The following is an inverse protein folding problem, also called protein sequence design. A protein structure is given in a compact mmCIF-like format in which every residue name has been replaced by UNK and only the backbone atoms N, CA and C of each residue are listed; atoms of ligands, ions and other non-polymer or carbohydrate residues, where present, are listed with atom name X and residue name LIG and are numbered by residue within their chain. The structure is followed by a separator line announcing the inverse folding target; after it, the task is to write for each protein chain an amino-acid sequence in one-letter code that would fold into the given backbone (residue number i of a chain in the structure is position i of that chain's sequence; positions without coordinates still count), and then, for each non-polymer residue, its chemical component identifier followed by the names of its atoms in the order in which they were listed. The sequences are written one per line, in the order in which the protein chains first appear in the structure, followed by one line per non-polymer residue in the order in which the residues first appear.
data_IF_094742322547
#
_entry.id   IF_094742322547
#
_cell.length_a   1.000
_cell.length_b   1.000
_cell.length_c   1.000
_cell.angle_alpha   90.00
_cell.angle_beta   90.00
_cell.angle_gamma   90.00
#
_symmetry.space_group_name_H-M   'P 1'
#
loop_
_entity.id
_entity.type
_entity.pdbx_description
1 polymer ?
#
# COMPACT_ATOMS: atom_id res chain seq x y z
N UNK A 1 14.74 12.88 -9.19
CA UNK A 1 15.38 11.48 -9.05
C UNK A 1 15.53 11.65 -8.02
N UNK A 2 15.20 10.45 -6.84
CA UNK A 2 15.63 10.28 -5.44
C UNK A 2 15.16 8.77 -5.01
N UNK A 3 15.98 9.02 -3.79
CA UNK A 3 16.31 7.68 -3.00
C UNK A 3 15.66 8.02 -1.38
N UNK A 4 14.57 6.68 -0.88
CA UNK A 4 14.28 6.92 0.39
C UNK A 4 13.82 5.72 1.17
N UNK A 5 14.35 5.53 2.45
CA UNK A 5 13.70 4.06 3.00
C UNK A 5 11.93 4.75 3.65
N UNK A 6 11.15 3.79 4.06
CA UNK A 6 10.58 4.25 5.01
C UNK A 6 9.63 2.98 5.75
N UNK A 7 8.84 2.93 6.74
CA UNK A 7 8.08 2.18 7.16
C UNK A 7 6.91 2.57 7.10
N UNK A 8 5.79 1.72 6.08
CA UNK A 8 4.46 1.23 6.16
C UNK A 8 4.17 0.60 7.44
N UNK A 9 2.99 1.43 8.48
CA UNK A 9 2.25 0.95 9.60
C UNK A 9 0.74 0.88 9.54
N UNK A 10 0.56 -0.08 9.63
CA UNK A 10 -1.19 0.03 9.49
C UNK A 10 -1.67 -0.80 11.08
N UNK A 11 -2.37 0.39 12.06
CA UNK A 11 -2.37 0.05 13.29
C UNK A 11 -3.63 -1.31 13.37
N UNK A 12 -5.15 -1.32 12.72
CA UNK A 12 -5.60 -1.57 12.69
C UNK A 12 -5.66 -3.34 11.97
N UNK A 13 -4.27 -3.65 11.39
CA UNK A 13 -4.12 -5.30 10.64
C UNK A 13 -2.09 -5.27 11.82
N UNK A 14 -2.04 -4.60 12.45
CA UNK A 14 -0.64 -4.59 13.50
C UNK A 14 0.63 -4.67 12.20
N UNK A 15 0.12 -4.60 10.99
CA UNK A 15 1.27 -4.45 10.37
C UNK A 15 2.28 -3.53 10.30
N UNK A 16 3.60 -3.82 10.16
CA UNK A 16 4.48 -2.71 9.84
C UNK A 16 5.16 -3.35 8.85
N UNK A 17 5.46 -2.73 7.43
CA UNK A 17 6.30 -3.17 6.52
C UNK A 17 7.28 -2.25 6.04
N UNK A 18 8.55 -2.25 6.15
CA UNK A 18 9.69 -1.91 5.89
C UNK A 18 10.16 -1.70 4.00
N UNK A 19 10.09 -0.35 3.61
CA UNK A 19 10.74 -0.40 2.50
C UNK A 19 11.42 0.42 2.00
N UNK A 20 12.42 0.02 0.85
CA UNK A 20 13.30 1.36 0.15
C UNK A 20 12.79 0.97 -1.51
N UNK A 21 13.08 2.86 -1.87
CA UNK A 21 12.04 3.12 -2.65
C UNK A 21 13.59 3.85 -3.79
N UNK A 22 13.33 3.81 -5.12
CA UNK A 22 14.27 4.38 -5.38
C UNK A 22 13.34 5.05 -7.01
N UNK A 23 13.44 6.41 -7.35
CA UNK A 23 12.28 7.03 -8.17
C UNK A 23 13.31 7.53 -9.15
N UNK A 24 13.44 7.48 -10.60
CA UNK A 24 14.06 8.60 -11.76
C UNK A 24 12.65 8.31 -12.52
N UNK A 25 12.10 9.55 -12.19
CA UNK A 25 10.87 10.45 -13.49
C UNK A 25 11.38 10.64 -14.82
N UNK A 26 12.40 11.04 -15.45
CA UNK A 26 13.16 11.41 -16.21
C UNK A 26 13.51 9.99 -16.78
N UNK A 27 13.84 9.06 -15.94
CA UNK A 27 14.54 7.71 -17.00
C UNK A 27 13.46 6.60 -17.02
N UNK A 28 11.95 7.42 -16.91
CA UNK A 28 10.68 6.39 -16.55
C UNK A 28 10.73 5.25 -15.71
N UNK A 29 11.43 5.12 -14.72
CA UNK A 29 11.50 3.70 -14.26
C UNK A 29 11.90 4.23 -12.34
N UNK A 30 11.06 3.15 -11.88
CA UNK A 30 11.56 2.65 -10.59
C UNK A 30 11.58 1.63 -10.02
N UNK A 31 12.51 1.65 -8.93
CA UNK A 31 12.51 0.18 -7.45
C UNK A 31 12.05 0.63 -6.52
N UNK A 32 11.20 -0.73 -5.75
CA UNK A 32 10.91 -0.40 -4.90
C UNK A 32 11.11 -1.29 -4.01
N UNK A 33 11.98 -2.13 -3.22
CA UNK A 33 12.30 -3.54 -2.53
C UNK A 33 11.39 -3.16 -1.20
N UNK A 34 10.86 -4.45 -0.39
CA UNK A 34 10.09 -4.90 0.48
C UNK A 34 10.74 -5.53 1.31
N UNK A 35 10.19 -5.21 3.08
CA UNK A 35 10.85 -6.36 4.11
C UNK A 35 12.24 -6.89 3.85
N UNK A 36 13.18 -5.87 3.89
CA UNK A 36 14.89 -5.52 3.91
C UNK A 36 15.32 -6.22 2.61
N UNK A 37 14.45 -6.40 1.50
CA UNK A 37 15.04 -6.56 0.21
C UNK A 37 14.76 -8.29 -0.27
N UNK A 38 13.69 -8.09 0.83
CA UNK A 38 13.23 -10.05 -0.12
C UNK A 38 12.18 -10.07 -0.65
N UNK A 39 11.63 -9.24 -1.01
CA UNK A 39 11.01 -8.65 -2.17
C UNK A 39 11.51 -7.18 -3.03
N UNK A 40 11.41 -7.27 -4.23
CA UNK A 40 11.70 -6.42 -5.43
C UNK A 40 11.01 -6.28 -6.40
N UNK A 41 10.54 -5.10 -6.47
CA UNK A 41 9.83 -4.87 -7.62
C UNK A 41 10.20 -3.23 -8.37
N UNK A 42 10.60 -3.93 -9.59
CA UNK A 42 10.74 -3.00 -11.26
C UNK A 42 9.74 -2.26 -11.48
N UNK A 43 9.84 -0.94 -11.59
CA UNK A 43 8.32 -0.45 -12.69
C UNK A 43 9.22 0.10 -13.89
N UNK A 44 9.26 -0.17 -14.92
CA UNK A 44 9.79 0.50 -15.92
C UNK A 44 9.16 0.64 -17.51
N UNK A 45 8.86 1.95 -17.19
CA UNK A 45 7.84 2.56 -18.28
C UNK A 45 8.37 2.44 -19.64
N UNK A 46 9.42 2.70 -19.77
CA UNK A 46 10.17 2.86 -21.62
C UNK A 46 10.64 0.79 -21.70
N UNK A 47 10.14 -0.12 -21.03
CA UNK A 47 10.51 -1.26 -21.34
C UNK A 47 9.24 -1.74 -22.36
N UNK A 48 9.59 -2.58 -23.37
CA UNK A 48 8.15 -3.08 -24.22
C UNK A 48 7.53 -2.51 -25.12
N UNK A 49 6.51 -2.40 -24.99
CA UNK A 49 6.12 -1.17 -25.96
C UNK A 49 5.54 -0.59 -25.31
N UNK A 50 4.59 -0.68 -23.86
CA UNK A 50 3.77 0.02 -23.04
C UNK A 50 4.49 -0.09 -21.46
N UNK A 51 5.57 0.13 -21.13
CA UNK A 51 6.11 -0.39 -19.87
C UNK A 51 5.69 -1.76 -19.49
N UNK A 52 6.68 -1.92 -18.63
CA UNK A 52 6.56 -3.75 -17.79
C UNK A 52 7.15 -3.46 -16.17
N UNK A 53 6.31 -4.30 -15.01
CA UNK A 53 6.64 -4.20 -13.62
C UNK A 53 7.11 -5.42 -13.78
N UNK A 54 8.11 -5.99 -12.87
CA UNK A 54 9.01 -7.32 -12.47
C UNK A 54 9.23 -7.44 -10.97
N UNK A 55 8.58 -8.40 -10.65
CA UNK A 55 8.49 -8.93 -9.45
C UNK A 55 9.18 -9.88 -9.05
N UNK A 56 9.99 -10.00 -7.71
CA UNK A 56 10.98 -10.71 -7.81
C UNK A 56 10.29 -10.98 -6.25
N UNK A 57 10.19 -12.35 -4.97
CA UNK A 57 9.03 -12.32 -3.99
C UNK A 57 9.21 -13.45 -3.49
N UNK A 58 9.03 -14.11 -2.38
CA UNK A 58 9.23 -15.43 -1.95
C UNK A 58 7.72 -16.14 -2.38
N UNK A 59 7.13 -17.30 -2.73
CA UNK A 59 6.39 -17.48 -2.95
C UNK A 59 6.22 -19.11 -1.62
N UNK A 60 4.81 -19.02 -0.84
CA UNK A 60 4.89 -20.49 -0.17
C UNK A 60 3.61 -21.19 -0.73
N UNK A 61 3.86 -22.18 -1.66
CA UNK A 61 2.63 -23.18 -2.11
C UNK A 61 3.07 -25.08 -0.85
N UNK A 62 1.74 -25.62 -1.01
CA UNK A 62 1.54 -26.52 -0.27
C UNK A 62 2.82 -27.48 -0.26
N UNK A 63 3.88 -27.81 -2.00
CA UNK A 63 5.09 -27.89 -1.96
C UNK A 63 6.01 -27.43 -1.99
N UNK A 64 6.04 -25.90 -2.08
CA UNK A 64 7.27 -25.26 -2.44
C UNK A 64 7.02 -24.05 -0.71
N UNK A 65 8.17 -24.23 -0.32
CA UNK A 65 8.03 -23.42 0.66
C UNK A 65 9.32 -21.91 0.55
N UNK A 66 9.04 -20.79 0.70
CA UNK A 66 9.94 -19.46 0.35
C UNK A 66 10.80 -19.57 -0.82
N UNK A 67 9.74 -20.19 -1.75
CA UNK A 67 10.61 -20.06 -2.66
C UNK A 67 10.66 -19.10 -3.63
N UNK A 68 11.88 -18.44 -4.08
CA UNK A 68 11.67 -17.22 -4.56
C UNK A 68 11.05 -17.26 -6.40
N UNK A 69 10.38 -16.45 -6.76
CA UNK A 69 8.97 -16.69 -7.63
C UNK A 69 9.50 -15.36 -8.56
N UNK A 70 9.40 -15.05 -9.84
CA UNK A 70 9.90 -14.38 -10.77
C UNK A 70 8.27 -13.88 -11.46
N UNK A 71 7.61 -12.60 -11.44
CA UNK A 71 6.57 -12.24 -11.72
C UNK A 71 6.80 -10.89 -13.05
N UNK A 72 5.97 -10.96 -13.99
CA UNK A 72 5.77 -9.53 -15.11
C UNK A 72 4.29 -9.71 -15.11
N UNK A 73 4.27 -8.23 -14.85
CA UNK A 73 2.95 -7.81 -15.76
C UNK A 73 3.16 -6.60 -16.94
N UNK A 74 2.74 -6.62 -18.04
CA UNK A 74 3.45 -5.87 -19.15
C UNK A 74 1.83 -4.46 -19.23
N UNK A 75 2.28 -3.34 -19.62
CA UNK A 75 1.72 -2.09 -19.65
C UNK A 75 0.72 -2.50 -20.85
N UNK A 76 -0.51 -2.28 -21.00
CA UNK A 76 -1.11 -1.87 -22.30
C UNK A 76 -1.38 -0.55 -23.17
N UNK A 77 -1.33 -0.35 -24.28
CA UNK A 77 -1.94 1.28 -24.66
C UNK A 77 -2.67 2.39 -23.80
N UNK A 78 -3.63 1.63 -23.12
CA UNK A 78 -4.86 2.25 -22.56
C UNK A 78 -4.38 2.39 -21.08
N UNK A 79 -3.31 1.62 -20.42
CA UNK A 79 -2.95 1.30 -19.06
C UNK A 79 -1.07 1.11 -19.08
N UNK A 80 -0.67 1.76 -19.85
CA UNK A 80 1.10 1.88 -19.45
C UNK A 80 1.54 2.03 -18.10
N UNK A 81 2.26 1.28 -17.73
CA UNK A 81 3.38 1.44 -16.70
C UNK A 81 3.90 2.53 -16.76
N UNK A 82 3.66 2.98 -15.66
CA UNK A 82 4.48 4.25 -15.18
C UNK A 82 5.81 4.24 -14.18
N UNK A 83 6.82 5.02 -13.61
CA UNK A 83 7.31 4.69 -12.33
C UNK A 83 6.61 4.59 -11.06
N UNK A 84 6.32 4.57 -9.99
CA UNK A 84 5.74 4.48 -8.74
C UNK A 84 6.86 5.21 -7.74
N UNK A 85 6.22 6.43 -7.37
CA UNK A 85 6.92 7.00 -6.54
C UNK A 85 6.47 6.63 -4.92
N UNK A 86 7.26 6.56 -4.16
CA UNK A 86 7.48 6.10 -2.65
C UNK A 86 6.53 7.59 -1.83
N UNK A 87 6.34 8.47 -2.04
CA UNK A 87 5.93 9.44 -1.66
C UNK A 87 4.84 10.18 -2.23
N UNK A 88 3.42 10.88 -2.13
CA UNK A 88 2.27 10.97 -2.31
C UNK A 88 2.78 12.34 -3.34
N UNK A 89 1.74 12.43 -4.30
CA UNK A 89 1.34 13.64 -5.52
C UNK A 89 1.21 14.70 -4.25
N UNK A 90 1.92 15.63 -4.61
CA UNK A 90 1.49 16.90 -3.22
C UNK A 90 0.59 17.82 -4.05
N UNK A 91 -0.36 17.62 -5.35
CA UNK A 91 -1.17 18.45 -6.06
C UNK A 91 -2.46 18.66 -5.18
N UNK A 92 -2.40 19.51 -4.55
CA UNK A 92 -3.70 20.04 -3.77
C UNK A 92 -3.41 19.86 -2.11
N UNK A 93 -2.15 19.43 -1.84
CA UNK A 93 -1.90 19.82 -0.37
C UNK A 93 -1.89 21.00 -0.48
N UNK A 94 -2.00 21.72 0.83
CA UNK A 94 -2.15 23.05 1.70
C UNK A 94 -1.05 23.11 2.61
N UNK A 95 -0.43 24.20 3.17
CA UNK A 95 0.29 23.75 4.38
C UNK A 95 -0.82 24.26 5.34
N UNK A 96 -0.98 23.17 6.43
CA UNK A 96 -1.72 23.31 8.20
C UNK A 96 -1.36 24.11 8.87
N UNK A 97 -0.07 23.34 9.31
CA UNK A 97 0.56 23.88 10.54
C UNK A 97 2.11 23.89 10.64
N UNK A 98 2.62 24.41 11.73
CA UNK A 98 4.33 23.63 12.49
C UNK A 98 3.54 22.61 13.60
N UNK A 99 4.76 21.36 13.72
CA UNK A 99 4.08 20.76 14.19
C UNK A 99 5.88 19.71 14.76
N UNK A 100 5.86 19.24 15.82
CA UNK A 100 7.00 18.40 15.94
C UNK A 100 7.18 17.25 16.08
N UNK A 101 7.40 16.43 14.98
CA UNK A 101 7.66 15.13 14.99
C UNK A 101 9.18 14.69 15.13
N UNK A 102 9.01 13.67 16.19
CA UNK A 102 10.57 13.18 16.47
C UNK A 102 11.27 14.08 16.96
N UNK A 103 10.94 15.25 17.35
CA UNK A 103 11.87 15.82 18.01
C UNK A 103 12.27 16.88 17.07
N UNK A 104 11.82 16.53 15.66
CA UNK A 104 11.81 18.00 14.91
C UNK A 104 10.97 18.60 14.39
N UNK A 105 11.22 20.09 14.17
CA UNK A 105 10.34 21.28 14.18
C UNK A 105 9.77 20.72 12.11
N UNK A 106 8.46 20.42 11.78
CA UNK A 106 8.35 20.03 10.49
C UNK A 106 7.15 20.76 10.01
N UNK A 107 6.77 21.69 8.50
CA UNK A 107 5.85 21.74 8.03
C UNK A 107 4.42 20.70 8.03
N UNK A 108 3.79 20.72 8.43
CA UNK A 108 2.61 19.63 8.06
C UNK A 108 2.21 20.33 7.05
N UNK A 109 1.51 19.59 5.76
CA UNK A 109 1.06 19.77 4.66
C UNK A 109 -0.68 18.38 4.74
N UNK A 110 -1.44 19.26 4.26
CA UNK A 110 -2.88 18.60 4.58
C UNK A 110 -3.80 18.77 3.11
N UNK A 111 -4.20 17.73 2.61
CA UNK A 111 -5.52 17.11 1.81
C UNK A 111 -6.52 15.77 2.28
N UNK A 112 -7.15 16.72 1.39
CA UNK A 112 -8.67 16.44 2.22
C UNK A 112 -9.64 15.88 0.68
N UNK A 113 -9.99 14.80 0.35
CA UNK A 113 -10.97 13.91 -0.94
C UNK A 113 -11.73 13.29 -0.07
N UNK A 114 -12.59 13.05 -1.10
CA UNK A 114 -14.48 13.00 -0.65
C UNK A 114 -14.68 12.46 -2.14
N UNK A 115 -15.21 10.53 -1.50
CA UNK A 115 -15.72 10.26 -2.42
C UNK A 115 -16.92 9.23 -2.21
N UNK A 116 -18.50 10.17 -2.24
CA UNK A 116 -19.59 8.92 -2.05
C UNK A 116 -19.43 9.37 -0.38
N UNK A 117 -19.62 8.18 0.73
CA UNK A 117 -18.91 8.52 1.99
C UNK A 117 -17.74 8.51 2.41
N UNK A 118 -16.79 7.90 1.30
CA UNK A 118 -15.56 8.07 2.08
C UNK A 118 -14.87 9.16 2.27
N UNK A 119 -14.59 9.60 3.02
CA UNK A 119 -13.42 11.51 3.26
C UNK A 119 -12.39 10.79 3.72
N UNK A 120 -10.79 10.93 3.04
CA UNK A 120 -9.97 10.93 3.62
C UNK A 120 -9.10 11.83 3.54
N UNK A 121 -8.54 12.19 5.02
CA UNK A 121 -7.64 13.49 5.44
C UNK A 121 -5.98 12.49 5.18
N UNK A 122 -5.47 13.23 4.64
CA UNK A 122 -3.94 13.26 4.11
C UNK A 122 -3.05 14.12 4.60
N UNK A 123 -1.99 13.81 5.78
CA UNK A 123 -0.92 14.90 6.08
C UNK A 123 0.45 14.12 5.60
N UNK A 124 1.15 15.29 5.72
CA UNK A 124 2.70 15.21 5.36
C UNK A 124 3.52 15.78 5.83
N UNK A 125 4.70 15.45 6.41
CA UNK A 125 5.44 16.76 7.84
C UNK A 125 6.55 16.39 6.71
N UNK A 126 7.07 17.71 6.19
CA UNK A 126 8.33 17.54 5.84
C UNK A 126 9.16 18.45 6.41
N UNK A 127 10.51 18.50 6.14
CA UNK A 127 11.24 19.46 6.77
C UNK A 127 12.35 20.27 5.66
N UNK A 128 12.63 21.78 5.68
CA UNK A 128 12.90 22.70 4.57
C UNK A 128 14.37 22.90 4.97
N UNK A 129 15.74 22.22 4.41
CA UNK A 129 16.81 22.84 4.85
C UNK A 129 17.48 24.16 4.52
N UNK A 130 17.72 25.07 5.62
CA UNK A 130 18.09 25.81 4.96
C UNK A 130 19.10 26.05 4.13
N UNK A 131 18.72 27.01 2.44
CA UNK A 131 19.42 27.11 1.52
C UNK A 131 18.46 26.98 0.48
N UNK A 132 18.43 28.21 -0.84
CA UNK A 132 17.29 28.21 -1.27
C UNK A 132 16.65 27.06 -3.00
N UNK A 133 17.94 25.95 -3.18
CA UNK A 133 17.44 24.88 -4.05
C UNK A 133 17.72 23.21 -3.10
N UNK A 134 18.11 23.87 -1.50
CA UNK A 134 17.68 22.42 -1.05
C UNK A 134 16.19 21.61 -1.38
N UNK A 135 16.12 20.20 -1.27
CA UNK A 135 15.11 19.75 -1.59
C UNK A 135 13.91 19.64 -0.18
N UNK A 136 12.58 19.41 -0.27
CA UNK A 136 11.92 19.04 1.03
C UNK A 136 12.55 17.50 1.83
N UNK A 137 12.79 17.52 2.44
CA UNK A 137 12.80 15.99 3.50
C UNK A 137 11.52 15.26 3.63
N UNK A 138 11.00 14.66 3.23
CA UNK A 138 9.91 14.07 3.84
C UNK A 138 10.16 13.26 5.40
N UNK A 139 9.65 13.31 6.17
CA UNK A 139 9.47 12.37 7.58
C UNK A 139 8.13 11.40 8.10
N UNK A 140 7.16 12.21 7.41
CA UNK A 140 5.85 11.26 7.72
C UNK A 140 4.90 11.54 6.63
N UNK A 141 3.99 10.66 6.32
CA UNK A 141 2.95 10.54 5.50
C UNK A 141 1.68 10.26 6.44
N UNK A 142 1.08 10.50 6.50
CA UNK A 142 -0.40 9.84 7.36
C UNK A 142 -1.74 10.09 6.39
N UNK A 143 -2.48 8.96 6.56
CA UNK A 143 -4.26 8.93 5.72
C UNK A 143 -4.72 8.66 7.21
N UNK A 144 -5.85 9.35 7.16
CA UNK A 144 -6.93 9.16 7.96
C UNK A 144 -8.18 8.94 7.41
N UNK A 145 -8.83 7.61 7.12
CA UNK A 145 -10.21 7.73 6.76
C UNK A 145 -11.56 7.65 7.62
N UNK A 146 -12.43 8.41 6.65
CA UNK A 146 -13.86 8.72 7.89
C UNK A 146 -15.05 8.42 7.03
N UNK A 147 -15.67 7.08 7.43
CA UNK A 147 -16.86 6.85 6.59
C UNK A 147 -18.34 8.01 7.30
N UNK A 148 -18.97 8.60 6.51
CA UNK A 148 -19.96 9.75 6.66
C UNK A 148 -20.86 8.91 7.16
N UNK A 149 -21.43 8.19 7.01
CA UNK A 149 -22.34 7.31 6.51
C UNK A 149 -22.01 6.87 7.82
N UNK A 150 -20.93 6.02 8.25
CA UNK A 150 -20.98 5.32 9.44
C UNK A 150 -20.42 6.19 10.76
N UNK A 151 -20.30 7.20 10.40
CA UNK A 151 -20.30 8.30 11.50
C UNK A 151 -18.87 8.19 11.92
N UNK A 152 -17.83 7.51 11.49
CA UNK A 152 -16.61 6.62 12.10
C UNK A 152 -15.44 6.80 11.42
N UNK A 153 -14.32 6.69 12.21
CA UNK A 153 -12.98 6.28 11.45
C UNK A 153 -13.16 4.72 11.21
N UNK A 154 -12.54 4.89 10.06
CA UNK A 154 -12.40 3.29 9.19
C UNK A 154 -11.18 2.81 8.82
N UNK A 155 -10.44 3.94 8.74
CA UNK A 155 -8.86 3.61 8.10
C UNK A 155 -7.71 4.02 8.67
N UNK A 156 -6.60 3.82 8.68
CA UNK A 156 -5.80 4.79 9.25
C UNK A 156 -4.39 3.68 9.00
N UNK A 157 -3.43 4.47 8.20
CA UNK A 157 -1.82 4.21 8.10
C UNK A 157 -1.25 5.23 7.96
N UNK A 158 0.14 4.87 7.85
CA UNK A 158 0.81 6.12 8.32
C UNK A 158 2.32 5.43 7.90
N UNK A 159 3.38 6.19 6.84
CA UNK A 159 4.35 5.99 6.47
C UNK A 159 5.43 7.02 6.51
N UNK A 160 6.34 6.60 7.37
CA UNK A 160 7.20 6.89 8.16
C UNK A 160 8.87 7.12 7.38
N UNK A 161 9.45 7.98 7.02
CA UNK A 161 10.42 8.05 6.00
C UNK A 161 11.41 8.28 6.65
N UNK A 162 12.67 7.64 5.97
CA UNK A 162 14.31 7.56 6.60
C UNK A 162 15.29 7.94 5.87
N UNK A 163 16.32 8.34 5.67
CA UNK A 163 17.25 7.92 4.28
C UNK A 163 16.97 8.74 3.44
N UNK A 164 16.52 9.87 3.25
CA UNK A 164 16.20 10.51 2.13
C UNK A 164 17.16 11.15 1.40
N UNK A 165 17.06 10.94 0.21
CA UNK A 165 18.77 11.48 -0.88
C UNK A 165 17.71 11.90 -1.84
N UNK A 166 18.31 13.04 -2.60
CA UNK A 166 18.00 13.45 -3.82
C UNK A 166 19.02 12.75 -4.90
N UNK A 167 19.46 11.96 -4.62
CA UNK A 167 20.51 10.81 -5.57
C UNK A 167 19.84 9.56 -5.79
N UNK A 168 20.17 8.89 -6.21
CA UNK A 168 20.85 7.55 -6.28
C UNK A 168 21.28 7.26 -7.80
N UNK A 169 22.02 5.30 -7.48
CA UNK A 169 23.03 4.93 -8.62
C UNK A 169 21.88 4.65 -9.29
N UNK A 170 22.32 4.62 -10.73
CA UNK A 170 21.39 4.49 -12.28
C UNK A 170 21.72 2.55 -12.52
N UNK A 171 22.28 1.95 -11.81
CA UNK A 171 22.29 0.34 -12.40
C UNK A 171 21.35 -0.21 -10.89
N UNK A 172 21.05 -0.04 -10.06
CA UNK A 172 19.95 -0.46 -9.21
C UNK A 172 18.41 -0.52 -9.92
N UNK A 173 18.24 0.40 -10.82
CA UNK A 173 17.24 -0.16 -11.71
C UNK A 173 17.01 -1.11 -13.04
N UNK A 174 18.11 -2.11 -12.91
CA UNK A 174 18.06 -3.24 -13.59
C UNK A 174 17.88 -4.35 -13.04
N UNK A 175 16.37 -4.87 -13.41
CA UNK A 175 16.38 -6.19 -13.26
C UNK A 175 17.22 -7.18 -13.35
N UNK A 176 17.02 -8.49 -12.78
CA UNK A 176 18.36 -9.38 -13.06
C UNK A 176 18.01 -10.29 -14.11
N UNK A 177 19.22 -10.44 -15.10
CA UNK A 177 19.10 -10.95 -16.55
C UNK A 177 19.16 -12.77 -16.11
N UNK A 178 18.48 -13.39 -17.43
CA UNK A 178 18.41 -14.74 -17.59
C UNK A 178 17.56 -15.55 -16.86
N UNK A 179 16.72 -14.62 -16.25
CA UNK A 179 15.29 -15.48 -15.15
C UNK A 179 14.51 -15.61 -16.10
N UNK A 180 13.15 -16.84 -16.03
CA UNK A 180 12.21 -16.68 -16.60
C UNK A 180 10.80 -16.51 -15.42
N UNK A 181 10.91 -14.69 -16.07
CA UNK A 181 9.08 -14.69 -15.89
C UNK A 181 8.11 -15.02 -15.96
N UNK A 182 7.43 -15.51 -15.16
CA UNK A 182 5.88 -15.98 -14.70
C UNK A 182 5.26 -14.70 -14.75
N UNK A 183 3.62 -15.42 -15.08
CA UNK A 183 2.69 -14.28 -14.77
C UNK A 183 2.19 -14.17 -13.31
N UNK A 184 1.89 -13.50 -12.74
CA UNK A 184 1.29 -13.03 -11.61
C UNK A 184 0.41 -14.17 -11.22
N UNK A 185 -0.07 -14.81 -10.38
CA UNK A 185 -1.40 -15.91 -9.86
C UNK A 185 -2.52 -15.43 -10.02
N UNK A 186 -3.37 -15.86 -10.53
CA UNK A 186 -5.22 -15.54 -10.40
C UNK A 186 -5.44 -15.05 -9.17
N UNK A 187 -6.42 -14.27 -8.83
CA UNK A 187 -7.12 -13.85 -9.98
C UNK A 187 -6.25 -12.72 -10.67
N UNK A 188 -6.99 -12.34 -12.34
CA UNK A 188 -6.38 -11.22 -13.25
C UNK A 188 -6.77 -10.08 -12.40
N UNK A 189 -7.69 -9.76 -11.64
CA UNK A 189 -8.25 -8.44 -11.11
C UNK A 189 -7.29 -8.03 -9.88
N UNK A 190 -6.19 -9.01 -9.18
CA UNK A 190 -5.36 -8.90 -8.43
C UNK A 190 -4.14 -8.42 -8.97
N UNK A 191 -3.65 -8.45 -10.15
CA UNK A 191 -2.74 -8.11 -10.78
C UNK A 191 -1.50 -7.08 -10.67
N UNK A 192 -2.60 -5.96 -10.55
CA UNK A 192 -2.28 -4.67 -10.05
C UNK A 192 -1.74 -4.64 -9.10
N UNK A 193 -2.69 -5.06 -7.90
CA UNK A 193 -2.80 -4.71 -6.35
C UNK A 193 -1.12 -5.28 -5.91
N UNK A 194 -1.09 -6.57 -6.60
CA UNK A 194 0.37 -7.00 -6.27
C UNK A 194 1.63 -7.34 -6.89
N UNK A 195 1.30 -6.56 -8.12
CA UNK A 195 2.56 -5.74 -8.84
C UNK A 195 3.11 -4.80 -7.93
N UNK A 196 2.38 -3.75 -7.95
CA UNK A 196 2.94 -2.50 -7.36
C UNK A 196 1.53 -2.51 -6.08
N UNK A 197 2.21 -2.67 -4.58
CA UNK A 197 1.45 -2.43 -3.08
C UNK A 197 1.44 -1.27 -3.04
N UNK A 198 2.53 -0.65 -3.12
CA UNK A 198 2.58 0.74 -2.37
C UNK A 198 1.99 2.05 -2.52
N UNK A 199 1.28 1.56 -4.04
CA UNK A 199 0.17 2.93 -4.94
C UNK A 199 -0.77 3.13 -4.59
N UNK A 200 -1.62 1.55 -3.49
CA UNK A 200 -2.62 1.80 -2.69
C UNK A 200 -2.99 2.88 -1.31
N UNK A 201 -1.64 3.20 -0.67
CA UNK A 201 -0.96 3.60 0.28
C UNK A 201 -0.87 5.33 -0.51
N UNK A 202 0.04 5.57 -1.09
CA UNK A 202 0.78 7.32 -1.54
C UNK A 202 -0.33 7.70 -2.59
N UNK A 203 -1.41 7.43 -3.22
CA UNK A 203 -2.37 7.58 -4.51
C UNK A 203 -3.35 7.83 -2.90
N UNK A 204 -3.55 9.61 -3.50
CA UNK A 204 -4.39 10.43 -2.47
C UNK A 204 -6.32 10.31 -3.25
N UNK A 205 -6.20 9.46 -4.32
CA UNK A 205 -7.60 8.85 -4.79
C UNK A 205 -8.33 8.65 -3.42
N UNK A 206 -9.52 9.13 -3.52
CA UNK A 206 -10.47 8.12 -2.55
C UNK A 206 -10.74 6.82 -2.56
N UNK A 207 -10.58 6.17 -3.87
CA UNK A 207 -11.27 5.17 -3.72
C UNK A 207 -9.43 4.34 -4.83
N UNK A 208 -9.15 3.19 -3.81
CA UNK A 208 -8.01 2.57 -4.14
C UNK A 208 -7.75 1.48 -5.00
N UNK A 209 -7.31 0.49 -5.54
CA UNK A 209 -7.43 -1.02 -6.28
C UNK A 209 -7.86 -1.74 -5.15
N UNK A 210 -7.50 -1.88 -4.00
CA UNK A 210 -8.16 -2.60 -2.93
C UNK A 210 -10.09 -2.43 -2.74
N UNK A 211 -10.61 -1.23 -3.12
CA UNK A 211 -11.88 -1.13 -3.12
C UNK A 211 -12.35 -1.52 -4.59
N UNK A 212 -12.12 -1.49 -5.13
CA UNK A 212 -12.43 -2.33 -6.99
C UNK A 212 -12.74 -3.50 -7.21
N UNK A 213 -11.76 -4.24 -5.59
CA UNK A 213 -11.98 -5.57 -5.45
C UNK A 213 -12.68 -6.55 -4.72
N UNK A 214 -13.58 -5.40 -4.30
CA UNK A 214 -14.98 -5.78 -3.35
C UNK A 214 -15.78 -5.77 -4.37
N UNK A 215 -16.17 -5.69 -5.32
CA UNK A 215 -17.09 -5.89 -6.67
C UNK A 215 -16.94 -7.99 -6.85
N UNK A 216 -15.64 -8.11 -7.28
CA UNK A 216 -15.34 -9.76 -7.55
C UNK A 216 -15.61 -10.59 -6.06
N UNK A 217 -15.11 -9.73 -5.41
CA UNK A 217 -14.97 -11.06 -3.95
C UNK A 217 -16.90 -11.17 -3.81
N UNK A 218 -17.82 -10.35 -3.61
CA UNK A 218 -18.96 -10.20 -3.34
C UNK A 218 -19.72 -11.28 -4.33
N UNK A 219 -19.28 -11.34 -5.97
CA UNK A 219 -19.84 -11.85 -7.02
C UNK A 219 -19.00 -13.65 -6.70
N UNK A 220 -17.78 -13.46 -6.56
CA UNK A 220 -17.37 -15.15 -5.92
C UNK A 220 -18.04 -15.48 -4.51
N UNK A 221 -18.55 -14.89 -4.02
CA UNK A 221 -18.68 -15.33 -2.38
C UNK A 221 -19.76 -15.53 -2.69
N UNK A 222 -21.20 -14.43 -3.48
CA UNK A 222 -21.87 -14.95 -3.74
C UNK A 222 -22.79 -13.67 -2.27
N UNK A 223 -22.27 -12.65 -2.08
CA UNK A 223 -22.72 -11.60 -1.07
C UNK A 223 -23.93 -11.01 -1.20
N UNK A 224 -24.68 -10.85 -0.70
CA UNK A 224 -25.45 -9.68 -0.31
C UNK A 224 -25.94 -9.39 0.97
N UNK A 225 -25.82 -8.07 1.51
CA UNK A 225 -25.86 -7.31 2.76
C UNK A 225 -27.23 -6.49 2.37
N UNK A 226 -28.04 -6.23 3.56
CA UNK A 226 -29.25 -5.85 3.82
C UNK A 226 -29.10 -4.54 3.90
N UNK A 227 -28.31 -3.67 4.05
CA UNK A 227 -28.53 -1.75 4.01
C UNK A 227 -27.29 -1.72 3.30
N UNK A 228 -26.79 -0.46 2.70
CA UNK A 228 -25.60 -0.10 2.51
C UNK A 228 -24.71 0.65 3.69
N UNK A 229 -25.42 0.40 4.95
CA UNK A 229 -24.58 0.74 5.91
C UNK A 229 -23.65 -0.66 6.22
N UNK A 230 -24.38 -1.70 6.10
CA UNK A 230 -23.74 -3.06 6.24
C UNK A 230 -22.71 -3.38 5.45
N UNK A 231 -22.77 -2.97 4.07
CA UNK A 231 -22.07 -2.69 2.65
C UNK A 231 -21.06 -2.16 3.04
N UNK A 232 -20.44 -0.91 3.18
CA UNK A 232 -19.75 -0.39 3.83
C UNK A 232 -19.14 -0.66 4.89
N UNK A 233 -19.64 -1.19 6.34
CA UNK A 233 -18.89 -1.92 7.04
C UNK A 233 -18.06 -2.82 6.93
N UNK A 234 -18.80 -4.11 5.63
CA UNK A 234 -18.48 -5.47 5.13
C UNK A 234 -16.68 -4.80 4.18
N UNK A 235 -17.10 -3.79 3.47
CA UNK A 235 -16.42 -2.89 2.40
C UNK A 235 -15.08 -2.75 3.02
N UNK A 236 -14.99 -2.59 4.24
CA UNK A 236 -13.86 -2.11 5.02
C UNK A 236 -12.99 -3.24 5.58
N UNK A 237 -13.71 -3.91 6.06
CA UNK A 237 -13.33 -5.38 6.82
C UNK A 237 -12.74 -6.29 5.51
N UNK A 238 -13.40 -5.73 4.28
CA UNK A 238 -12.67 -6.82 3.23
C UNK A 238 -10.93 -6.03 3.08
N UNK A 239 -11.03 -4.85 2.53
CA UNK A 239 -9.96 -3.84 2.37
C UNK A 239 -8.76 -4.13 3.69
N UNK A 240 -9.02 -4.22 4.78
CA UNK A 240 -8.37 -4.68 5.87
C UNK A 240 -7.57 -6.09 6.15
N UNK A 241 -8.36 -7.31 5.78
CA UNK A 241 -7.83 -8.84 5.42
C UNK A 241 -7.26 -8.48 3.99
N UNK A 242 -7.79 -7.85 2.97
CA UNK A 242 -6.43 -8.22 1.46
C UNK A 242 -5.36 -7.45 1.90
N UNK A 243 -5.23 -6.58 2.46
CA UNK A 243 -3.79 -5.60 2.77
C UNK A 243 -2.73 -6.45 4.11
N UNK A 244 -4.03 -7.43 5.13
CA UNK A 244 -3.11 -8.36 5.93
C UNK A 244 -2.55 -8.88 4.66
N UNK A 245 -3.95 -9.97 4.19
CA UNK A 245 -3.23 -10.86 3.60
C UNK A 245 -2.07 -10.97 2.32
N UNK A 246 -2.04 -9.67 1.69
CA UNK A 246 -0.64 -9.51 0.87
C UNK A 246 0.46 -8.96 1.33
N UNK A 247 0.63 -7.96 2.53
CA UNK A 247 1.73 -7.53 3.15
C UNK A 247 2.36 -9.29 3.89
N UNK A 248 1.35 -9.39 4.54
CA UNK A 248 2.19 -11.35 5.24
C UNK A 248 2.61 -12.14 4.24
N UNK A 249 1.94 -12.53 2.88
CA UNK A 249 2.71 -13.30 1.82
C UNK A 249 3.85 -12.49 1.54
N UNK A 250 3.65 -11.04 1.18
CA UNK A 250 5.02 -10.60 0.99
C UNK A 250 6.43 -10.89 2.42
N UNK A 251 5.68 -10.81 3.43
CA UNK A 251 6.44 -11.26 3.99
C UNK A 251 7.79 -12.96 4.26
N UNK A 252 6.86 -13.83 3.08
CA UNK A 252 7.56 -15.09 2.79
C UNK A 252 7.76 -16.07 4.13
N UNK A 253 6.60 -15.88 4.69
CA UNK A 253 6.17 -16.78 6.15
C UNK A 253 6.51 -18.93 5.35
N UNK A 254 6.57 -19.29 6.12
CA UNK A 254 6.36 -20.77 5.95
C UNK A 254 4.74 -21.64 5.24
N UNK A 255 4.13 -20.36 5.64
CA UNK A 255 2.29 -20.45 4.70
C UNK A 255 1.90 -19.28 4.08
N UNK A 256 1.23 -19.27 3.52
CA UNK A 256 0.62 -18.56 3.18
C UNK A 256 -0.76 -18.28 3.18
N UNK A 257 -1.13 -16.56 3.21
CA UNK A 257 -2.91 -17.09 3.47
C UNK A 257 -3.92 -16.30 2.37
N UNK A 258 -4.94 -16.53 1.73
CA UNK A 258 -5.43 -16.24 1.02
C UNK A 258 -7.29 -15.57 1.12
N UNK A 259 -7.99 -14.51 0.31
CA UNK A 259 -9.07 -14.12 0.86
C UNK A 259 -10.33 -15.20 0.96
N UNK A 260 -10.57 -15.55 1.48
CA UNK A 260 -11.64 -16.29 1.59
C UNK A 260 -13.45 -15.86 2.02
N UNK A 261 -14.23 -16.66 2.54
CA UNK A 261 -15.62 -16.39 2.79
C UNK A 261 -15.64 -15.74 4.12
N UNK A 262 -14.78 -15.29 4.98
CA UNK A 262 -14.63 -14.15 6.50
C UNK A 262 -13.92 -13.20 5.92
N UNK A 263 -13.35 -12.93 5.18
CA UNK A 263 -12.64 -11.61 4.71
C UNK A 263 -13.47 -10.42 4.45
N UNK A 264 -14.54 -10.02 4.77
CA UNK A 264 -15.73 -9.52 4.76
C UNK A 264 -15.75 -9.09 6.19
N UNK A 265 -15.73 -10.13 7.62
CA UNK A 265 -15.96 -10.24 8.73
C UNK A 265 -15.25 -9.50 10.23
N UNK A 266 -15.49 -8.90 10.51
CA UNK A 266 -14.81 -8.13 11.78
C UNK A 266 -14.22 -9.42 12.82
N UNK A 267 -13.10 -8.88 13.23
CA UNK A 267 -12.29 -9.13 14.46
C UNK A 267 -13.16 -9.95 15.15
N UNK A 268 -14.20 -9.27 15.76
CA UNK A 268 -15.46 -9.52 16.67
C UNK A 268 -16.10 -10.88 16.28
N UNK A 269 -16.69 -11.08 15.17
CA UNK A 269 -17.24 -12.24 14.29
C UNK A 269 -16.09 -12.87 14.66
N UNK A 270 -14.87 -13.23 13.88
CA UNK A 270 -14.28 -14.10 13.64
C UNK A 270 -13.98 -14.91 15.09
N UNK A 271 -14.01 -13.73 16.12
CA UNK A 271 -13.31 -14.54 17.76
C UNK A 271 -14.58 -15.41 17.88
N UNK A 272 -15.86 -15.13 17.81
CA UNK A 272 -17.16 -15.82 18.06
C UNK A 272 -16.97 -17.65 17.04
N UNK A 273 -16.31 -17.60 15.95
CA UNK A 273 -16.16 -18.62 15.29
C UNK A 273 -15.45 -19.35 15.85
N UNK A 274 -14.14 -19.14 16.29
CA UNK A 274 -12.44 -19.49 16.69
C UNK A 274 -12.85 -20.47 18.40
N UNK A 275 -13.46 -19.35 19.18
CA UNK A 275 -13.67 -19.95 20.16
C UNK A 275 -13.03 -18.95 21.17
N UNK A 276 -12.46 -17.88 21.17
CA UNK A 276 -11.79 -16.76 21.44
C UNK A 276 -12.56 -15.87 22.61
N UNK A 277 -11.83 -15.45 23.27
CA UNK A 277 -12.42 -15.32 24.41
C UNK A 277 -12.79 -13.75 24.29
N UNK A 278 -13.58 -13.00 23.81
CA UNK A 278 -13.97 -10.99 23.81
C UNK A 278 -12.90 -10.84 25.27
N UNK A 279 -11.93 -10.22 25.02
CA UNK A 279 -11.48 -9.42 26.06
C UNK A 279 -12.40 -7.92 26.10
N UNK A 280 -13.13 -7.71 27.25
CA UNK A 280 -14.13 -6.84 26.56
C UNK A 280 -13.20 -5.45 26.94
N UNK A 281 -13.06 -4.51 26.23
CA UNK A 281 -12.37 -3.47 25.85
C UNK A 281 -12.14 -2.86 27.41
N UNK A 282 -11.12 -2.05 27.62
CA UNK A 282 -10.25 -1.43 28.97
C UNK A 282 -10.94 -0.20 28.32
N UNK A 283 -11.78 0.23 28.92
CA UNK A 283 -12.53 1.82 29.05
C UNK A 283 -11.54 2.50 28.30
N UNK A 284 -11.74 3.13 27.16
CA UNK A 284 -11.01 4.29 26.53
C UNK A 284 -11.31 5.48 27.12
N UNK A 285 -9.74 5.49 27.96
CA UNK A 285 -9.66 6.47 28.56
C UNK A 285 -8.31 7.39 27.84
N UNK A 286 -9.13 8.66 27.17
CA UNK A 286 -8.38 9.68 26.87
C UNK A 286 -7.83 9.72 25.32
#
# INVERSE_FOLDING_TARGET
MYHVKGELSLPHTEIKEPFEAWYDLEGNRSRIDYRNGKVHTYLIGNDLDYGAIYKITPVTTETEIQATKFFQLNGTKENPIRPQAALPDLQGFGFEKMENYEGVLCEVWKKVTQAGHKKNTYRLWVTRPEGIDSPATPHRFEMVGYNTLLESHNDKYTIDYSDFSPQTESDIFIPPGGMTWGEFPDPVEEHQILANPIQDYVNTSPVSHAHRLFGPYKEKFNRQYESEKEHEERENYFIHSLRYVHSMNRAGLTYSLGINNFSDWSEAELARMTGGVLIRDREKDV
#
